data_IF_170857397877
#
_entry.id   IF_170857397877
#
_cell.length_a   1.000
_cell.length_b   1.000
_cell.length_c   1.000
_cell.angle_alpha   90.00
_cell.angle_beta   90.00
_cell.angle_gamma   90.00
#
_symmetry.space_group_name_H-M   'P 1'
#
loop_
_entity.id
_entity.type
_entity.pdbx_description
1 polymer ?
#
# COMPACT_ATOMS: atom_id res chain seq x y z
N UNK A 1 12.36 -33.00 -10.35
CA UNK A 1 10.79 -32.60 -10.75
C UNK A 1 10.47 -30.47 -11.42
N UNK A 2 9.96 -31.12 -12.24
CA UNK A 2 10.22 -29.44 -13.57
C UNK A 2 8.89 -28.92 -12.92
N UNK A 3 9.16 -27.41 -12.68
CA UNK A 3 7.94 -26.43 -11.86
C UNK A 3 7.64 -26.01 -13.14
N UNK A 4 6.79 -26.27 -14.34
CA UNK A 4 6.11 -25.32 -15.22
C UNK A 4 5.70 -24.25 -15.00
N UNK A 5 6.24 -23.03 -14.56
CA UNK A 5 5.64 -21.64 -14.72
C UNK A 5 4.99 -21.51 -15.74
N UNK A 6 3.29 -21.39 -15.61
CA UNK A 6 2.27 -21.28 -16.49
C UNK A 6 2.15 -19.59 -15.82
N UNK A 7 2.63 -18.58 -16.75
CA UNK A 7 2.22 -17.36 -16.41
C UNK A 7 0.68 -17.12 -17.24
N UNK A 8 -0.15 -17.22 -17.25
CA UNK A 8 -1.54 -16.55 -17.47
C UNK A 8 -1.40 -14.75 -17.21
N UNK A 9 -1.35 -14.47 -18.50
CA UNK A 9 -1.79 -12.86 -19.00
C UNK A 9 -2.87 -13.13 -18.62
N UNK A 10 -3.66 -12.38 -17.54
CA UNK A 10 -5.07 -11.87 -17.98
C UNK A 10 -5.32 -10.67 -19.13
N UNK A 11 -5.52 -10.69 -20.19
CA UNK A 11 -5.65 -9.51 -20.88
C UNK A 11 -7.05 -8.67 -20.06
N UNK A 12 -6.64 -7.88 -19.37
CA UNK A 12 -7.43 -6.71 -18.96
C UNK A 12 -7.77 -5.90 -20.22
N UNK A 13 -8.24 -5.90 -20.80
CA UNK A 13 -8.94 -4.89 -21.87
C UNK A 13 -9.60 -3.98 -21.32
N UNK A 14 -8.78 -2.65 -20.11
CA UNK A 14 -9.14 -1.95 -19.85
C UNK A 14 -8.78 -0.69 -20.92
N UNK A 15 -10.02 -0.26 -21.52
CA UNK A 15 -10.14 0.71 -22.40
C UNK A 15 -9.41 2.45 -21.28
N UNK A 16 -8.71 3.17 -21.87
CA UNK A 16 -8.70 4.12 -21.27
C UNK A 16 -9.96 5.07 -21.27
N UNK A 17 -10.60 5.71 -20.38
CA UNK A 17 -11.87 6.22 -20.20
C UNK A 17 -11.41 7.57 -19.74
N UNK A 18 -11.75 8.25 -21.02
CA UNK A 18 -11.85 10.19 -21.04
C UNK A 18 -13.37 10.17 -20.00
N UNK A 19 -12.80 10.47 -19.04
CA UNK A 19 -14.19 11.12 -17.92
C UNK A 19 -13.93 12.52 -18.37
N UNK A 20 -14.77 13.43 -18.38
CA UNK A 20 -14.32 15.11 -18.52
C UNK A 20 -14.31 15.36 -16.81
N UNK A 21 -12.82 16.13 -17.07
CA UNK A 21 -12.85 16.51 -15.65
C UNK A 21 -12.95 17.92 -15.54
N UNK A 22 -13.84 18.46 -14.45
CA UNK A 22 -14.14 19.34 -13.71
C UNK A 22 -12.75 20.27 -13.61
N UNK A 23 -13.01 21.85 -14.05
CA UNK A 23 -11.76 22.59 -13.81
C UNK A 23 -11.25 22.63 -12.41
N UNK A 24 -10.29 22.52 -12.44
CA UNK A 24 -8.76 22.82 -11.41
C UNK A 24 -9.13 23.74 -10.68
N UNK A 25 -9.31 23.54 -9.38
CA UNK A 25 -9.15 24.65 -7.99
C UNK A 25 -7.80 24.91 -7.79
N UNK A 26 -6.90 26.11 -8.34
CA UNK A 26 -5.69 26.39 -8.30
C UNK A 26 -5.16 26.57 -7.04
N UNK A 27 -5.87 26.22 -5.73
CA UNK A 27 -5.43 26.35 -4.13
C UNK A 27 -4.21 25.19 -4.04
N UNK A 28 -3.60 26.07 -3.03
CA UNK A 28 -1.82 24.97 -3.17
C UNK A 28 -2.04 23.67 -2.17
N UNK A 29 -3.35 23.90 -2.02
CA UNK A 29 -4.23 22.18 -1.16
C UNK A 29 -4.78 21.55 -1.75
N UNK A 30 -5.29 21.64 -3.71
CA UNK A 30 -6.06 21.45 -4.60
C UNK A 30 -5.37 19.73 -4.52
N UNK A 31 -6.42 18.74 -4.78
CA UNK A 31 -6.18 17.56 -5.26
C UNK A 31 -7.48 17.10 -6.36
N UNK A 32 -6.48 16.97 -8.20
CA UNK A 32 -7.50 16.75 -8.63
C UNK A 32 -7.89 15.03 -8.50
N UNK A 33 -8.85 14.32 -8.96
CA UNK A 33 -9.59 13.02 -8.61
C UNK A 33 -10.35 12.80 -10.13
N UNK A 34 -9.56 11.87 -10.94
CA UNK A 34 -10.24 10.86 -11.76
C UNK A 34 -10.29 10.20 -11.63
N UNK A 35 -11.15 9.55 -12.14
CA UNK A 35 -11.06 7.72 -13.03
C UNK A 35 -9.99 7.70 -13.77
N UNK A 36 -9.22 6.26 -13.83
CA UNK A 36 -7.94 6.23 -14.98
C UNK A 36 -8.89 4.71 -15.24
N UNK A 37 -9.42 3.83 -14.90
CA UNK A 37 -9.99 3.09 -15.40
C UNK A 37 -10.99 2.04 -14.66
N UNK A 38 -11.92 1.57 -15.05
CA UNK A 38 -12.90 0.93 -14.53
C UNK A 38 -12.67 -0.24 -15.16
N UNK A 39 -12.62 -1.50 -14.23
CA UNK A 39 -12.45 -3.12 -14.80
C UNK A 39 -13.85 -3.84 -14.10
N UNK A 40 -14.22 -4.50 -14.69
CA UNK A 40 -15.12 -5.59 -14.54
C UNK A 40 -14.52 -7.22 -13.90
N UNK A 41 -14.69 -8.16 -13.34
CA UNK A 41 -14.51 -9.28 -13.13
C UNK A 41 -15.78 -10.30 -12.60
N UNK A 42 -16.07 -11.06 -13.74
CA UNK A 42 -17.00 -12.40 -13.42
C UNK A 42 -16.09 -13.53 -13.31
N UNK A 43 -15.78 -14.03 -12.37
CA UNK A 43 -15.75 -15.31 -12.51
C UNK A 43 -16.30 -16.91 -12.67
N UNK A 44 -17.90 -16.39 -12.56
CA UNK A 44 -18.56 -17.42 -13.12
C UNK A 44 -17.84 -18.19 -14.48
N UNK A 45 -17.74 -16.56 -15.42
CA UNK A 45 -16.86 -16.94 -16.61
C UNK A 45 -15.60 -17.25 -16.92
N UNK A 46 -14.87 -17.53 -16.04
CA UNK A 46 -13.73 -17.80 -16.30
C UNK A 46 -13.47 -19.16 -15.45
N UNK A 47 -14.39 -19.91 -15.06
CA UNK A 47 -13.88 -21.08 -14.87
C UNK A 47 -13.52 -22.21 -15.93
N UNK A 48 -12.44 -22.69 -15.78
CA UNK A 48 -11.49 -23.43 -16.92
C UNK A 48 -12.64 -24.92 -17.16
N UNK A 49 -13.03 -25.63 -17.90
CA UNK A 49 -13.87 -26.22 -18.38
C UNK A 49 -12.76 -27.02 -19.07
N UNK A 50 -12.72 -28.38 -18.82
CA UNK A 50 -11.89 -29.77 -19.57
C UNK A 50 -12.78 -30.04 -20.64
N UNK A 51 -11.97 -30.14 -21.54
CA UNK A 51 -12.95 -30.67 -22.72
C UNK A 51 -14.18 -31.63 -22.12
N UNK A 52 -13.85 -32.58 -21.14
CA UNK A 52 -15.15 -32.94 -20.78
C UNK A 52 -16.21 -32.63 -19.94
N UNK A 53 -16.34 -31.24 -19.71
CA UNK A 53 -17.22 -29.92 -19.34
C UNK A 53 -16.82 -30.38 -17.88
N UNK A 54 -16.25 -31.16 -17.22
CA UNK A 54 -15.63 -30.72 -15.56
C UNK A 54 -14.87 -29.67 -15.14
N UNK A 55 -14.85 -29.10 -14.08
CA UNK A 55 -14.66 -27.85 -13.46
C UNK A 55 -12.91 -27.84 -12.89
N UNK A 56 -12.27 -27.63 -13.54
CA UNK A 56 -10.67 -27.78 -13.86
C UNK A 56 -10.45 -26.26 -12.25
N UNK A 57 -10.06 -27.31 -11.06
CA UNK A 57 -10.10 -26.11 -9.83
C UNK A 57 -8.08 -25.96 -9.87
N UNK A 58 -8.31 -24.83 -10.35
CA UNK A 58 -7.42 -24.02 -10.17
C UNK A 58 -6.69 -23.29 -8.62
N UNK A 59 -5.48 -23.79 -8.23
CA UNK A 59 -4.75 -22.99 -7.19
C UNK A 59 -3.94 -22.39 -6.82
N UNK A 60 -4.82 -20.79 -6.82
CA UNK A 60 -4.46 -19.46 -6.55
C UNK A 60 -5.58 -19.01 -5.70
N UNK A 61 -5.10 -19.17 -4.91
CA UNK A 61 -5.87 -19.07 -3.26
C UNK A 61 -6.10 -17.81 -2.99
N UNK A 62 -6.11 -16.61 -3.70
CA UNK A 62 -5.65 -14.95 -3.36
C UNK A 62 -6.87 -14.21 -3.56
N UNK A 63 -7.71 -14.78 -4.50
CA UNK A 63 -9.05 -13.90 -4.93
C UNK A 63 -10.26 -14.66 -6.30
N UNK A 64 -10.01 -16.08 -6.18
CA UNK A 64 -11.12 -16.47 -6.92
C UNK A 64 -12.28 -16.80 -6.32
N UNK A 65 -13.39 -16.10 -5.72
CA UNK A 65 -14.51 -16.58 -5.66
C UNK A 65 -15.28 -15.01 -5.43
N UNK A 66 -15.01 -14.03 -6.46
CA UNK A 66 -15.43 -12.65 -6.60
C UNK A 66 -15.80 -12.03 -7.25
N UNK A 67 -16.78 -12.06 -8.31
CA UNK A 67 -17.42 -10.80 -8.76
C UNK A 67 -17.57 -10.13 -8.79
N UNK A 68 -16.30 -8.66 -9.28
CA UNK A 68 -16.21 -7.44 -8.66
C UNK A 68 -16.53 -6.75 -9.30
N UNK A 69 -16.46 -4.85 -9.41
CA UNK A 69 -16.13 -4.08 -10.23
C UNK A 69 -15.20 -2.98 -9.45
N UNK A 70 -13.97 -3.29 -9.93
CA UNK A 70 -12.84 -2.31 -9.28
C UNK A 70 -12.78 -0.91 -10.28
N UNK A 71 -12.50 0.09 -9.63
CA UNK A 71 -12.70 1.79 -10.22
C UNK A 71 -11.53 2.06 -9.81
N UNK A 72 -10.15 2.62 -10.67
CA UNK A 72 -8.87 2.82 -10.07
C UNK A 72 -9.25 4.32 -10.44
N UNK A 73 -9.08 5.31 -9.14
CA UNK A 73 -9.38 6.57 -9.17
C UNK A 73 -7.60 7.27 -8.73
N UNK A 74 -6.91 8.16 -9.95
CA UNK A 74 -6.10 8.47 -10.03
C UNK A 74 -6.34 10.42 -9.13
N UNK A 75 -5.09 9.91 -8.21
CA UNK A 75 -5.18 11.64 -7.49
C UNK A 75 -4.13 12.26 -7.96
N UNK A 76 -4.25 13.65 -8.08
CA UNK A 76 -2.89 14.20 -8.41
C UNK A 76 -2.59 15.59 -8.13
N UNK A 77 -1.79 16.04 -7.45
CA UNK A 77 -1.20 17.33 -7.37
C UNK A 77 -0.41 17.74 -6.00
N UNK A 78 -0.19 18.85 -5.14
CA UNK A 78 0.81 19.13 -4.41
C UNK A 78 1.23 18.45 -3.31
N UNK A 79 -0.29 18.35 -2.38
CA UNK A 79 -0.37 17.50 -1.32
C UNK A 79 0.00 16.17 -1.68
N UNK A 80 -0.57 15.54 -2.72
CA UNK A 80 -0.31 13.77 -3.10
C UNK A 80 1.06 13.81 -3.34
N UNK A 81 1.83 14.36 -3.76
CA UNK A 81 3.89 13.97 -4.15
C UNK A 81 3.74 14.66 -2.40
N UNK A 82 3.84 15.00 -1.47
CA UNK A 82 4.51 14.87 -0.35
C UNK A 82 3.33 13.35 0.70
N UNK A 83 2.25 13.29 -0.07
CA UNK A 83 1.57 12.00 0.52
C UNK A 83 2.52 11.05 1.00
N UNK A 84 2.13 10.65 2.21
CA UNK A 84 3.20 9.32 2.29
C UNK A 84 2.09 7.92 2.64
N UNK A 85 0.48 8.28 2.73
CA UNK A 85 -0.73 7.39 3.24
C UNK A 85 -1.16 8.06 2.54
N UNK A 86 -2.54 6.84 1.87
CA UNK A 86 -4.07 7.40 2.00
C UNK A 86 -4.87 6.23 2.57
N UNK A 87 -5.91 6.85 3.02
CA UNK A 87 -6.96 5.85 3.62
C UNK A 87 -8.30 6.47 4.26
N UNK A 88 -8.79 5.98 5.09
CA UNK A 88 -10.49 6.46 5.82
C UNK A 88 -11.24 7.00 4.96
N UNK A 89 -11.48 5.78 3.93
CA UNK A 89 -12.16 6.77 2.38
C UNK A 89 -13.46 6.27 3.17
N UNK A 90 -14.40 7.58 3.14
CA UNK A 90 -15.56 7.27 3.40
C UNK A 90 -16.44 7.96 2.01
N UNK A 91 -17.21 7.19 1.58
CA UNK A 91 -18.64 7.11 0.53
C UNK A 91 -19.61 7.93 0.91
N UNK A 92 -20.25 9.58 0.17
CA UNK A 92 -21.18 9.83 0.51
C UNK A 92 -22.29 9.65 -0.29
N UNK A 93 -21.85 9.01 -1.56
CA UNK A 93 -23.13 8.33 -2.28
C UNK A 93 -22.54 7.77 -3.55
N UNK A 94 -23.04 6.77 -3.86
CA UNK A 94 -22.40 5.82 -5.06
C UNK A 94 -23.94 5.31 -5.17
N UNK A 95 -23.88 5.43 -6.81
CA UNK A 95 -24.98 4.57 -7.13
C UNK A 95 -24.95 4.57 -8.57
N UNK A 96 -25.67 3.85 -9.08
CA UNK A 96 -25.61 3.40 -10.82
C UNK A 96 -26.43 4.02 -11.92
N UNK A 97 -27.10 3.98 -12.65
CA UNK A 97 -27.85 4.55 -13.64
C UNK A 97 -29.49 3.40 -13.71
N UNK A 98 -30.55 4.12 -12.80
CA UNK A 98 -31.57 3.68 -12.57
C UNK A 98 -31.58 3.39 -10.79
N UNK A 99 -30.41 4.22 -9.91
CA UNK A 99 -30.57 4.45 -8.53
C UNK A 99 -30.39 3.48 -7.96
N UNK A 100 -30.19 2.43 -8.51
CA UNK A 100 -29.45 0.99 -7.43
C UNK A 100 -28.03 1.61 -6.61
N UNK A 101 -28.12 1.17 -5.62
CA UNK A 101 -26.96 1.40 -5.14
C UNK A 101 -25.75 1.08 -5.41
N UNK A 102 -24.13 1.90 -5.31
CA UNK A 102 -22.94 1.35 -5.66
C UNK A 102 -22.17 1.05 -4.31
N UNK A 103 -22.39 -0.80 -4.01
CA UNK A 103 -21.91 -0.87 -2.47
C UNK A 103 -20.25 -1.39 -2.38
N UNK A 104 -19.62 -0.50 -1.63
CA UNK A 104 -18.53 -1.06 -1.41
C UNK A 104 -18.17 -2.36 -1.06
N UNK A 105 -17.27 -3.53 -1.19
CA UNK A 105 -17.03 -4.65 -1.33
C UNK A 105 -17.04 -5.07 0.17
N UNK A 106 -17.25 -5.35 0.77
CA UNK A 106 -17.59 -6.04 2.00
C UNK A 106 -15.73 -6.34 2.56
N UNK A 107 -15.32 -6.68 1.93
CA UNK A 107 -13.97 -7.76 1.67
C UNK A 107 -12.37 -6.80 1.11
N UNK A 108 -12.99 -5.44 0.99
CA UNK A 108 -12.37 -4.56 0.02
C UNK A 108 -11.00 -4.17 1.66
N UNK A 109 -9.66 -4.72 0.89
CA UNK A 109 -8.50 -4.65 1.70
C UNK A 109 -7.46 -4.83 0.67
N UNK A 110 -5.95 -3.76 1.18
CA UNK A 110 -5.00 -3.95 0.42
C UNK A 110 -4.23 -4.26 1.22
N UNK A 111 -3.90 -5.33 0.74
CA UNK A 111 -2.89 -6.41 1.30
C UNK A 111 -3.60 -6.87 2.57
N UNK A 112 -3.79 -6.73 4.21
CA UNK A 112 -4.00 -6.93 5.21
C UNK A 112 -4.94 -6.06 5.77
N UNK A 113 -4.68 -4.49 5.19
CA UNK A 113 -5.60 -3.76 6.06
C UNK A 113 -6.64 -2.83 5.29
N UNK A 114 -7.61 -2.43 5.99
CA UNK A 114 -9.03 -1.89 5.38
C UNK A 114 -8.71 -0.41 5.10
N UNK A 115 -8.59 0.49 4.21
CA UNK A 115 -8.51 1.40 3.88
C UNK A 115 -9.53 2.25 4.10
N UNK A 116 -10.95 1.75 4.62
CA UNK A 116 -12.02 2.43 4.87
C UNK A 116 -11.98 3.00 6.65
N UNK A 117 -10.96 2.44 7.12
CA UNK A 117 -10.44 2.46 8.75
C UNK A 117 -9.37 2.83 8.92
N UNK A 118 -8.35 2.62 7.93
CA UNK A 118 -7.08 2.85 8.28
C UNK A 118 -6.35 3.75 7.39
N UNK A 119 -5.30 3.39 7.78
CA UNK A 119 -4.61 4.39 5.73
C UNK A 119 -3.62 2.89 6.22
N UNK A 120 -3.13 2.84 4.52
CA UNK A 120 -2.18 2.32 3.59
C UNK A 120 -0.72 3.16 2.88
N UNK A 121 0.33 2.49 3.50
CA UNK A 121 1.18 3.06 3.09
C UNK A 121 1.67 3.45 1.36
N UNK A 122 1.64 4.96 1.04
CA UNK A 122 2.19 4.74 -0.66
C UNK A 122 3.50 4.41 -0.96
N UNK A 123 3.69 3.00 -1.65
CA UNK A 123 4.99 2.83 -2.18
C UNK A 123 4.79 2.79 -3.43
N UNK A 124 5.27 3.69 -3.52
CA UNK A 124 5.05 4.30 -5.73
C UNK A 124 5.96 3.54 -6.53
N UNK A 125 7.30 2.47 -5.99
CA UNK A 125 7.53 2.39 -6.57
C UNK A 125 6.94 0.70 -6.88
N UNK A 126 6.71 -0.23 -5.97
CA UNK A 126 5.25 -0.60 -5.90
C UNK A 126 4.06 -0.55 -7.30
N UNK A 127 3.72 0.73 -6.72
CA UNK A 127 2.68 1.24 -7.27
C UNK A 127 2.58 1.37 -8.90
N UNK A 128 3.96 1.72 -9.33
CA UNK A 128 4.44 1.90 -11.20
C UNK A 128 5.16 1.13 -11.27
N UNK A 129 5.08 -0.55 -11.04
CA UNK A 129 6.17 -0.95 -11.55
C UNK A 129 5.61 -1.23 -12.84
N UNK A 130 6.80 -1.26 -13.57
CA UNK A 130 7.01 -1.59 -15.04
C UNK A 130 5.74 -0.47 -16.01
N UNK A 131 6.08 0.98 -15.27
CA UNK A 131 5.36 1.51 -15.77
C UNK A 131 6.32 3.20 -15.80
N UNK A 132 7.56 3.00 -16.29
CA UNK A 132 8.61 4.01 -16.40
C UNK A 132 7.80 5.60 -16.88
N UNK A 133 7.22 5.75 -17.42
CA UNK A 133 5.90 7.48 -17.55
C UNK A 133 5.37 7.22 -16.64
N UNK A 134 5.23 6.74 -15.22
CA UNK A 134 4.42 7.26 -14.17
C UNK A 134 4.72 8.35 -13.71
N UNK A 135 4.35 9.34 -13.08
CA UNK A 135 4.65 10.47 -12.50
C UNK A 135 4.01 10.35 -11.04
N UNK A 136 5.95 10.98 -10.47
CA UNK A 136 5.61 11.00 -8.66
C UNK A 136 4.97 11.96 -8.28
N UNK A 137 3.73 12.56 -9.10
CA UNK A 137 2.54 13.70 -8.77
C UNK A 137 1.37 13.02 -8.82
N UNK A 138 1.19 11.98 -8.88
CA UNK A 138 -0.23 10.87 -8.60
C UNK A 138 0.00 9.77 -7.81
N UNK A 139 -0.78 9.36 -7.23
CA UNK A 139 -1.08 8.05 -6.74
C UNK A 139 -2.54 7.07 -7.18
N UNK A 140 -2.45 6.11 -7.15
CA UNK A 140 -4.05 5.49 -7.62
C UNK A 140 -4.79 4.60 -6.37
N UNK A 141 -5.81 4.73 -6.46
CA UNK A 141 -6.39 4.35 -5.09
C UNK A 141 -7.60 3.20 -5.90
N UNK A 142 -7.64 2.26 -5.53
CA UNK A 142 -8.20 1.18 -6.45
C UNK A 142 -9.69 1.22 -5.43
N UNK A 143 -10.73 1.47 -5.75
CA UNK A 143 -12.14 1.09 -4.81
C UNK A 143 -12.71 -0.30 -5.48
N UNK A 144 -13.10 -1.12 -4.46
CA UNK A 144 -13.65 -2.03 -5.28
C UNK A 144 -14.92 -2.34 -4.30
N UNK A 145 -15.72 -2.63 -5.66
CA UNK A 145 -17.40 -2.54 -5.34
C UNK A 145 -18.07 -3.89 -5.87
N UNK A 146 -19.20 -4.03 -5.20
CA UNK A 146 -20.48 -5.77 -5.73
C UNK A 146 -20.03 -5.33 -7.01
N UNK A 147 -20.88 -6.21 -8.35
CA UNK A 147 -20.84 -6.32 -9.06
C UNK A 147 -22.20 -5.48 -9.68
N UNK A 148 -22.51 -4.28 -10.71
CA UNK A 148 -23.86 -3.90 -11.43
C UNK A 148 -24.50 -5.03 -11.52
N UNK A 149 -25.89 -4.30 -11.47
CA UNK A 149 -26.92 -4.77 -12.02
C UNK A 149 -26.38 -5.11 -13.74
N UNK A 150 -26.62 -6.08 -14.54
CA UNK A 150 -26.42 -6.52 -15.93
C UNK A 150 -27.07 -5.02 -16.74
N UNK A 151 -28.03 -4.52 -16.66
CA UNK A 151 -28.49 -3.43 -17.15
C UNK A 151 -27.83 -2.21 -16.59
N UNK A 152 -27.16 -2.03 -15.63
CA UNK A 152 -26.63 -0.44 -15.64
C UNK A 152 -25.61 -0.66 -16.75
N UNK A 153 -25.48 0.64 -17.47
CA UNK A 153 -24.56 1.30 -17.98
C UNK A 153 -23.22 1.67 -18.15
N UNK A 154 -23.28 2.66 -16.62
CA UNK A 154 -23.03 3.87 -16.17
C UNK A 154 -22.74 3.95 -14.36
N UNK A 155 -21.85 3.99 -13.75
CA UNK A 155 -21.79 4.83 -12.23
C UNK A 155 -22.47 6.60 -12.55
N UNK A 156 -23.79 6.12 -11.57
CA UNK A 156 -24.06 7.54 -12.08
C UNK A 156 -23.86 8.89 -11.22
N UNK A 157 -23.30 7.82 -9.67
CA UNK A 157 -22.70 9.20 -8.89
C UNK A 157 -21.68 8.45 -8.13
N UNK A 158 -20.85 8.62 -7.76
CA UNK A 158 -19.64 8.77 -7.02
C UNK A 158 -18.51 9.48 -6.35
N UNK A 159 -19.28 9.47 -5.34
CA UNK A 159 -18.95 10.83 -4.11
C UNK A 159 -18.02 9.92 -2.94
N UNK A 160 -17.39 10.84 -2.12
CA UNK A 160 -16.73 10.94 -0.85
C UNK A 160 -15.61 11.35 -0.86
N UNK A 161 -14.77 10.97 0.24
CA UNK A 161 -13.55 11.81 0.64
C UNK A 161 -12.40 10.40 0.79
N UNK A 162 -11.52 10.86 0.49
CA UNK A 162 -10.31 9.93 0.72
C UNK A 162 -9.43 10.47 1.44
N UNK A 163 -8.76 10.40 2.67
CA UNK A 163 -7.93 11.34 3.79
C UNK A 163 -6.44 10.73 2.97
N UNK A 164 -5.79 12.19 2.85
CA UNK A 164 -4.36 11.51 2.34
C UNK A 164 -3.68 12.33 3.87
N UNK A 165 -2.18 11.67 4.47
CA UNK A 165 -1.13 11.87 5.23
C UNK A 165 -0.28 12.26 4.62
N UNK A 166 0.09 13.67 4.59
CA UNK A 166 1.31 14.20 4.40
C UNK A 166 2.26 14.67 5.40
N UNK A 167 3.65 14.34 5.01
CA UNK A 167 4.59 15.03 5.93
C UNK A 167 5.63 15.31 5.02
N UNK A 168 6.93 15.95 5.93
CA UNK A 168 8.09 16.19 5.53
C UNK A 168 8.96 14.45 5.17
N UNK A 169 9.82 14.34 4.72
CA UNK A 169 10.30 13.14 4.38
C UNK A 169 11.91 13.05 4.88
N UNK A 170 12.47 12.95 5.81
CA UNK A 170 13.33 12.74 6.16
C UNK A 170 14.35 11.64 6.07
N UNK A 171 15.56 11.37 5.88
CA UNK A 171 16.35 10.37 5.57
C UNK A 171 17.76 10.65 7.26
N UNK A 172 17.28 9.22 7.62
CA UNK A 172 18.69 9.17 8.45
C UNK A 172 19.43 7.90 8.61
N UNK A 173 20.84 8.24 8.65
CA UNK A 173 21.51 6.64 8.84
C UNK A 173 22.17 7.02 10.22
N UNK A 174 21.96 5.96 10.80
CA UNK A 174 22.18 5.36 12.36
C UNK A 174 24.09 4.28 11.92
N UNK A 175 24.78 4.70 12.37
CA UNK A 175 26.58 3.75 12.16
C UNK A 175 26.06 2.45 13.57
N UNK A 176 26.81 1.60 12.79
CA UNK A 176 27.48 0.76 13.70
C UNK A 176 26.39 -0.02 14.43
N UNK A 177 24.65 -0.06 13.43
CA UNK A 177 23.44 -0.72 14.15
C UNK A 177 23.78 -2.28 14.80
N UNK A 178 24.86 -3.30 14.09
CA UNK A 178 24.79 -4.76 14.47
C UNK A 178 25.81 -4.62 15.58
N UNK A 179 26.19 -3.90 16.45
CA UNK A 179 26.89 -3.45 17.47
C UNK A 179 26.19 -2.70 18.36
N UNK A 180 24.73 -2.79 18.30
CA UNK A 180 23.89 -2.03 19.53
C UNK A 180 22.97 -2.98 19.84
N UNK A 181 22.95 -3.82 19.73
CA UNK A 181 22.14 -5.14 20.35
C UNK A 181 21.16 -4.33 22.30
N UNK A 182 19.69 -4.22 22.14
CA UNK A 182 19.40 -3.72 23.15
C UNK A 182 19.29 -1.77 23.38
N UNK A 183 19.71 -1.40 22.41
CA UNK A 183 19.76 0.12 22.69
C UNK A 183 18.71 1.20 22.42
N UNK A 184 18.94 1.68 22.64
CA UNK A 184 17.40 2.89 22.10
C UNK A 184 18.26 3.38 21.15
N UNK A 185 17.68 3.98 20.13
CA UNK A 185 18.23 5.12 19.45
C UNK A 185 17.54 6.13 19.07
N UNK A 186 18.41 7.19 20.36
CA UNK A 186 17.81 8.47 20.00
C UNK A 186 17.96 9.08 18.81
N UNK A 187 17.33 10.11 18.60
CA UNK A 187 17.36 10.66 16.89
C UNK A 187 16.31 12.08 17.44
N UNK A 188 16.46 13.21 16.82
CA UNK A 188 15.74 14.45 16.56
C UNK A 188 14.76 13.98 15.59
N UNK A 189 14.90 13.42 14.65
CA UNK A 189 13.45 13.55 13.52
C UNK A 189 12.64 12.45 13.77
N UNK A 190 13.49 10.86 14.09
CA UNK A 190 12.59 10.19 15.68
C UNK A 190 11.44 10.33 16.45
N UNK A 191 11.99 11.39 16.89
CA UNK A 191 11.07 12.36 18.21
C UNK A 191 10.42 13.04 17.77
N UNK A 192 10.71 13.73 16.59
CA UNK A 192 9.89 14.84 15.65
C UNK A 192 8.43 13.85 15.30
N UNK A 193 8.61 12.89 14.56
CA UNK A 193 7.42 12.30 14.01
C UNK A 193 7.10 11.14 14.98
N UNK A 194 7.33 11.37 16.84
CA UNK A 194 6.54 10.61 17.33
C UNK A 194 7.35 8.86 17.62
N UNK A 195 8.29 8.64 16.57
CA UNK A 195 8.98 7.02 16.73
C UNK A 195 9.60 6.68 17.86
N UNK A 196 9.37 6.34 18.51
CA UNK A 196 10.73 5.44 19.52
C UNK A 196 11.05 3.79 18.87
N UNK A 197 12.36 3.88 18.37
CA UNK A 197 13.13 2.95 18.14
C UNK A 197 14.06 2.29 18.97
N UNK A 198 14.36 0.90 19.41
CA UNK A 198 15.07 0.15 19.80
C UNK A 198 15.40 -1.22 19.39
N UNK A 199 16.91 -1.40 18.95
CA UNK A 199 17.44 -2.31 18.48
C UNK A 199 17.32 -4.13 19.66
N UNK A 200 16.79 -4.80 19.32
CA UNK A 200 16.52 -6.22 19.70
C UNK A 200 17.55 -6.89 20.46
N UNK A 201 17.41 -6.69 21.90
CA UNK A 201 19.04 -7.87 21.68
C UNK A 201 18.53 -9.86 21.78
N UNK A 202 19.15 -10.26 20.81
CA UNK A 202 19.03 -11.56 20.37
C UNK A 202 19.06 -12.82 21.47
N UNK A 203 20.18 -11.87 22.78
CA UNK A 203 19.82 -12.97 24.13
C UNK A 203 19.09 -12.27 24.78
N UNK A 204 18.03 -11.42 24.32
CA UNK A 204 16.79 -11.15 25.51
C UNK A 204 16.05 -12.07 25.39
N UNK A 205 15.09 -12.40 26.57
CA UNK A 205 13.91 -13.21 26.11
C UNK A 205 12.80 -11.72 26.45
N UNK A 206 12.69 -10.95 25.81
CA UNK A 206 11.76 -9.45 25.54
C UNK A 206 10.23 -10.01 24.84
N UNK A 207 9.28 -9.52 26.00
CA UNK A 207 8.40 -10.10 25.61
C UNK A 207 8.11 -9.11 24.68
N UNK A 208 6.99 -10.01 23.57
CA UNK A 208 6.43 -9.59 22.18
C UNK A 208 7.80 -10.20 21.19
N UNK A 209 8.97 -10.39 21.61
CA UNK A 209 9.69 -10.88 20.63
C UNK A 209 9.22 -12.38 19.97
N UNK A 210 8.60 -12.82 19.01
CA UNK A 210 8.28 -13.80 18.47
C UNK A 210 9.36 -14.31 17.21
N UNK A 211 9.69 -13.68 16.91
CA UNK A 211 10.83 -13.59 15.84
C UNK A 211 11.78 -12.71 16.13
N UNK A 212 13.09 -13.37 16.48
CA UNK A 212 14.39 -13.44 16.50
C UNK A 212 15.14 -13.82 14.66
N UNK A 213 15.77 -12.83 14.14
CA UNK A 213 16.32 -13.47 13.29
C UNK A 213 17.51 -13.96 13.71
N UNK A 214 18.46 -14.46 12.74
CA UNK A 214 20.03 -15.22 12.92
C UNK A 214 20.94 -13.96 13.32
N UNK A 215 21.62 -14.92 14.92
CA UNK A 215 22.18 -14.01 15.77
C UNK A 215 23.53 -13.75 14.70
N UNK A 216 24.13 -12.25 14.80
CA UNK A 216 25.56 -11.69 13.84
C UNK A 216 24.74 -11.27 12.27
N UNK A 217 23.47 -12.14 11.62
CA UNK A 217 23.32 -11.88 10.63
C UNK A 217 21.86 -11.04 10.30
N UNK A 218 21.25 -10.47 11.34
CA UNK A 218 20.08 -9.43 11.81
C UNK A 218 20.32 -8.72 12.42
N UNK A 219 19.43 -7.37 12.03
CA UNK A 219 18.85 -6.37 13.31
C UNK A 219 17.86 -6.75 13.28
N UNK A 220 17.41 -6.49 14.37
CA UNK A 220 15.76 -6.52 14.72
C UNK A 220 15.12 -5.34 15.83
N UNK A 221 14.69 -4.30 15.09
CA UNK A 221 14.08 -3.13 14.91
C UNK A 221 12.72 -3.70 16.05
N UNK A 222 13.00 -3.07 17.25
CA UNK A 222 11.31 -2.44 17.78
C UNK A 222 10.95 -1.36 17.47
N UNK A 223 10.01 -0.73 17.16
CA UNK A 223 9.29 0.40 16.96
C UNK A 223 7.84 0.53 17.50
N UNK A 224 7.58 1.36 18.19
CA UNK A 224 6.70 2.26 18.80
C UNK A 224 6.51 3.73 18.45
N UNK A 225 5.28 3.91 19.16
CA UNK A 225 4.76 4.91 19.01
C UNK A 225 3.71 5.45 17.79
N UNK A 226 4.14 6.49 16.74
CA UNK A 226 3.46 6.64 15.25
C UNK A 226 3.98 5.62 14.49
N UNK A 227 4.04 4.59 14.92
CA UNK A 227 4.82 3.51 13.82
C UNK A 227 4.53 4.03 12.15
N UNK A 228 3.35 4.53 11.78
CA UNK A 228 3.19 4.70 10.38
C UNK A 228 4.02 5.87 9.75
N UNK A 229 4.69 6.71 10.85
CA UNK A 229 5.38 7.64 10.34
C UNK A 229 7.00 6.72 9.67
N UNK A 230 7.65 5.75 10.52
CA UNK A 230 8.32 5.19 9.80
C UNK A 230 8.34 4.54 8.74
N UNK A 231 8.77 4.97 7.25
CA UNK A 231 8.31 5.06 5.80
C UNK A 231 9.32 3.63 5.62
N UNK A 232 10.44 3.60 5.55
CA UNK A 232 11.35 2.98 5.37
C UNK A 232 12.63 1.91 6.56
N UNK A 233 13.16 1.35 6.49
CA UNK A 233 14.03 0.61 6.93
C UNK A 233 15.05 -0.12 6.25
N UNK A 234 16.22 -0.15 5.98
CA UNK A 234 17.22 -0.91 5.00
C UNK A 234 18.40 -0.72 5.96
N UNK A 235 19.28 -1.95 6.11
CA UNK A 235 20.60 -2.36 6.12
C UNK A 235 21.05 -1.76 4.93
N UNK A 236 22.48 -0.83 5.20
CA UNK A 236 23.62 -0.50 4.14
C UNK A 236 25.02 -0.70 4.86
N UNK A 237 25.74 -0.76 3.95
CA UNK A 237 27.20 -1.25 4.07
C UNK A 237 28.03 0.22 4.24
N UNK A 238 29.21 0.36 4.79
CA UNK A 238 29.95 1.73 5.02
C UNK A 238 30.26 2.26 3.75
N UNK A 239 29.93 1.69 2.36
CA UNK A 239 29.58 2.90 1.12
C UNK A 239 28.42 3.63 0.82
N UNK A 240 27.65 2.66 1.71
CA UNK A 240 26.15 3.04 1.55
C UNK A 240 25.51 2.35 0.59
N UNK A 241 25.89 1.45 0.03
CA UNK A 241 25.18 0.21 -0.72
C UNK A 241 24.17 -0.38 -0.16
N UNK A 242 22.67 -0.82 -0.37
CA UNK A 242 21.98 -1.63 0.31
C UNK A 242 22.51 -3.22 0.64
N UNK A 243 22.77 -3.68 1.65
CA UNK A 243 22.93 -4.94 2.09
C UNK A 243 21.45 -5.95 1.43
N UNK A 244 21.83 -7.18 0.95
CA UNK A 244 20.62 -7.68 0.56
C UNK A 244 19.54 -8.66 1.85
N UNK A 245 18.96 -7.65 2.45
CA UNK A 245 18.54 -8.48 3.63
C UNK A 245 17.07 -8.28 3.30
N UNK A 246 16.69 -9.60 3.90
CA UNK A 246 14.87 -9.74 3.63
C UNK A 246 14.46 -9.16 4.69
N UNK A 247 13.45 -8.76 4.47
CA UNK A 247 12.61 -8.00 5.29
C UNK A 247 11.31 -8.58 5.74
N UNK A 248 10.96 -8.72 7.22
CA UNK A 248 9.68 -8.89 8.00
C UNK A 248 9.24 -8.24 8.97
N UNK A 249 8.20 -8.16 9.04
CA UNK A 249 7.41 -6.91 9.71
C UNK A 249 6.24 -7.46 10.44
N UNK A 250 6.17 -7.38 11.59
CA UNK A 250 5.13 -8.22 12.27
C UNK A 250 5.09 -6.96 13.42
N UNK A 251 3.33 -6.48 13.47
CA UNK A 251 2.82 -5.48 14.09
C UNK A 251 1.82 -6.36 15.06
N UNK A 252 2.03 -5.55 16.53
CA UNK A 252 1.13 -6.33 17.75
C UNK A 252 1.56 -5.66 19.14
N UNK A 253 0.58 -5.10 20.05
CA UNK A 253 0.61 -5.10 21.70
C UNK A 253 1.14 -4.09 21.68
N UNK A 254 0.81 -2.67 20.63
CA UNK A 254 1.35 -1.68 19.95
C UNK A 254 2.92 -1.33 19.85
N UNK A 255 3.56 -1.89 19.19
CA UNK A 255 4.62 -2.36 18.47
C UNK A 255 4.50 -2.99 17.43
N UNK A 256 5.47 -1.89 16.26
CA UNK A 256 6.05 -3.27 15.41
C UNK A 256 7.35 -3.43 15.73
N UNK A 257 7.42 -5.10 15.03
CA UNK A 257 8.83 -5.54 15.01
C UNK A 257 9.49 -5.48 13.56
N UNK A 258 10.43 -5.22 13.25
CA UNK A 258 11.18 -5.17 11.62
C UNK A 258 12.07 -6.02 11.85
N UNK A 259 12.48 -7.65 10.84
CA UNK A 259 13.62 -7.87 11.31
C UNK A 259 14.59 -7.31 9.70
N UNK A 260 15.92 -7.56 9.46
CA UNK A 260 16.31 -7.18 8.91
C UNK A 260 16.88 -8.33 8.44
N UNK A 261 17.41 -8.87 7.66
CA UNK A 261 18.40 -10.43 7.83
C UNK A 261 19.11 -10.89 6.23
N UNK A 262 20.35 -10.72 6.47
CA UNK A 262 21.22 -11.32 5.78
C UNK A 262 21.93 -12.62 5.47
N UNK A 263 21.93 -12.68 4.44
CA UNK A 263 22.37 -13.92 4.27
C UNK A 263 23.93 -14.63 4.91
N UNK A 264 24.62 -13.17 4.43
CA UNK A 264 26.31 -13.38 5.36
C UNK A 264 26.05 -12.36 6.90
N UNK A 265 26.95 -12.38 7.67
CA UNK A 265 27.20 -12.08 8.87
C UNK A 265 27.29 -10.48 8.46
N UNK A 266 26.45 -9.44 9.25
CA UNK A 266 26.92 -8.19 9.04
C UNK A 266 27.24 -7.78 9.87
N UNK A 267 28.82 -7.03 8.86
CA UNK A 267 29.88 -6.31 9.84
C UNK A 267 29.88 -5.65 10.26
N UNK A 268 30.83 -5.09 11.75
CA UNK A 268 30.54 -3.96 12.62
C UNK A 268 30.44 -2.93 12.13
N UNK A 269 30.59 -2.52 10.94
CA UNK A 269 30.31 -0.97 10.06
C UNK A 269 29.02 -1.06 9.56
N UNK A 270 27.77 -1.87 9.11
CA UNK A 270 26.46 -1.83 8.78
C UNK A 270 26.58 -0.81 9.66
N UNK A 271 25.29 -0.20 8.53
CA UNK A 271 24.67 1.38 9.27
C UNK A 271 23.04 0.85 8.63
N UNK A 272 22.14 1.40 9.59
CA UNK A 272 20.43 1.45 9.35
C UNK A 272 20.25 2.82 8.68
N UNK A 273 19.70 2.43 7.42
CA UNK A 273 19.06 3.32 6.65
C UNK A 273 17.83 3.63 6.73
N UNK A 274 16.69 4.72 7.66
CA UNK A 274 15.44 4.93 7.72
C UNK A 274 15.12 6.28 6.94
N UNK A 275 13.75 6.23 6.74
CA UNK A 275 12.87 6.75 6.25
C UNK A 275 11.99 7.46 6.76
N UNK A 276 12.01 8.42 7.36
CA UNK A 276 10.97 9.29 8.69
C UNK A 276 10.28 10.30 7.81
N UNK A 277 8.49 9.84 8.48
CA UNK A 277 7.78 11.45 8.33
C UNK A 277 7.44 12.07 9.11
N UNK A 278 8.13 13.43 9.27
CA UNK A 278 8.01 14.41 10.21
C UNK A 278 6.49 15.29 9.84
N UNK A 279 6.50 16.16 10.82
CA UNK A 279 5.17 17.24 10.59
C UNK A 279 3.94 16.37 9.90
N UNK A 280 3.86 15.18 10.14
CA UNK A 280 2.36 14.40 9.72
C UNK A 280 1.21 15.45 9.64
N UNK A 281 0.34 15.77 8.70
CA UNK A 281 -0.67 15.53 8.79
C UNK A 281 -1.77 15.20 7.66
N UNK A 282 -3.18 15.21 8.62
CA UNK A 282 -3.65 14.57 7.32
C UNK A 282 -5.09 15.54 6.94
N UNK A 283 -4.93 15.56 5.25
CA UNK A 283 -5.91 16.29 4.80
C UNK A 283 -7.13 15.46 3.97
N UNK A 284 -8.01 15.95 3.78
CA UNK A 284 -9.47 15.29 3.50
C UNK A 284 -9.51 15.36 1.49
N UNK A 285 -9.46 14.80 1.10
CA UNK A 285 -9.17 14.82 -0.57
C UNK A 285 -10.62 14.57 -1.05
N UNK A 286 -12.04 15.66 -0.92
CA UNK A 286 -13.30 15.26 -1.72
C UNK A 286 -13.22 14.54 -2.91
N UNK A 287 -14.04 14.19 -3.82
CA UNK A 287 -13.99 13.87 -4.58
C UNK A 287 -16.11 13.89 -5.67
N UNK A 288 -16.10 13.79 -6.25
CA UNK A 288 -17.38 13.87 -7.14
C UNK A 288 -17.29 13.39 -8.03
N UNK A 289 -17.46 12.48 -8.72
CA UNK A 289 -17.59 11.88 -10.32
C UNK A 289 -18.50 11.73 -10.53
N UNK A 290 -19.48 11.55 -11.51
CA UNK A 290 -20.59 11.32 -12.32
C UNK A 290 -20.49 10.71 -13.30
N UNK A 291 -21.81 9.97 -14.04
CA UNK A 291 -21.66 9.48 -15.38
C UNK A 291 -20.62 8.79 -15.94
N UNK A 292 -19.64 7.74 -14.87
CA UNK A 292 -18.71 7.30 -15.21
C UNK A 292 -19.57 5.86 -16.17
N UNK A 293 -18.62 5.31 -17.30
CA UNK A 293 -19.51 4.53 -18.19
C UNK A 293 -18.90 3.08 -17.56
N UNK A 294 -19.40 2.33 -17.41
CA UNK A 294 -19.26 0.39 -17.31
C UNK A 294 -18.62 0.15 -18.33
N UNK A 295 -17.78 -1.08 -18.15
CA UNK A 295 -17.39 -2.17 -19.59
C UNK A 295 -18.13 -3.08 -19.86
#
# INVERSE_FOLDING_TARGET
>A
MLTLLLTIASLSTAAPVTANAPAVGDGPEHVDVRVLSIAENRFKDLTPRSSDGSVVQVFSSWNQDRNTLTVALGLRGRPVTAATHYGRIALKGASFDGGAALTLNADFKVGFTDPRTEFVQIDRDSMYFGRPDASADQIIVELKFDLPPRKATRIEKLTGVIELRTGDTRELTIDGIASKPGAAIENSALRAAGVTLTVADPKSKQPGFFMSGAPGKSVTLKVSGNVDALLDAELIDADGEPLYASRMTSTGEGATVIVLEDDADLPPTTRLKLRVAVDQKTIPVPFDLKSIELP
#
